data_IF_509870110365
#
_entry.id   IF_509870110365
#
_cell.length_a   1.000
_cell.length_b   1.000
_cell.length_c   1.000
_cell.angle_alpha   90.00
_cell.angle_beta   90.00
_cell.angle_gamma   90.00
#
_symmetry.space_group_name_H-M   'P 1'
#
loop_
_entity.id
_entity.type
_entity.pdbx_description
1 polymer ?
#
# COMPACT_ATOMS: atom_id res chain seq x y z
N UNK A 1 -9.43 -15.83 -8.92
CA UNK A 1 -9.47 -14.66 -8.74
C UNK A 1 -8.52 -13.75 -9.11
N UNK A 2 -8.81 -12.34 -9.40
CA UNK A 2 -8.24 -11.61 -9.71
C UNK A 2 -7.24 -10.65 -8.19
N UNK A 3 -5.81 -10.60 -9.03
CA UNK A 3 -5.07 -9.80 -8.33
C UNK A 3 -4.52 -8.33 -8.28
N UNK A 4 -4.77 -7.30 -7.05
CA UNK A 4 -4.68 -6.29 -7.11
C UNK A 4 -3.18 -5.73 -5.94
N UNK A 5 -3.00 -4.74 -6.72
CA UNK A 5 -1.89 -4.16 -6.21
C UNK A 5 -2.39 -2.54 -5.01
N UNK A 6 -1.53 -3.11 -3.86
CA UNK A 6 -2.30 -1.62 -3.28
C UNK A 6 -1.02 -0.58 -3.25
N UNK A 7 -1.11 0.26 -3.39
CA UNK A 7 0.12 1.25 -3.25
C UNK A 7 0.22 1.98 -2.01
N UNK A 8 0.60 2.96 -0.96
CA UNK A 8 0.01 3.18 0.10
C UNK A 8 0.86 4.15 -0.51
N UNK A 9 0.10 5.86 -1.03
CA UNK A 9 0.74 7.31 -1.21
C UNK A 9 0.80 8.07 -0.02
N UNK A 10 1.39 8.74 0.44
CA UNK A 10 1.36 9.95 0.85
C UNK A 10 2.46 10.27 2.21
N UNK A 11 2.77 11.24 2.73
CA UNK A 11 3.98 11.67 3.35
C UNK A 11 4.20 10.53 4.64
N UNK A 12 5.69 10.26 4.61
CA UNK A 12 5.78 8.90 5.53
C UNK A 12 6.35 9.90 6.85
N UNK A 13 6.27 9.15 8.32
CA UNK A 13 6.98 9.61 9.20
C UNK A 13 8.24 8.48 9.36
N UNK A 14 9.10 9.36 9.52
CA UNK A 14 10.04 8.22 9.55
C UNK A 14 10.30 7.38 11.45
N UNK A 15 10.49 5.83 10.77
CA UNK A 15 10.48 5.19 12.15
C UNK A 15 11.18 6.10 13.51
N UNK A 16 11.87 6.70 13.54
CA UNK A 16 13.20 7.15 14.19
C UNK A 16 12.56 8.47 15.02
N UNK A 17 11.28 8.91 14.13
CA UNK A 17 10.42 10.16 14.81
C UNK A 17 9.05 9.98 15.41
N UNK A 18 9.09 8.27 15.11
CA UNK A 18 7.88 8.43 16.26
C UNK A 18 7.57 7.48 17.52
N UNK A 19 7.32 7.73 18.65
CA UNK A 19 7.19 6.92 19.73
C UNK A 19 7.46 5.50 19.62
N UNK A 20 7.74 4.91 20.43
CA UNK A 20 7.54 3.17 20.51
C UNK A 20 6.11 2.73 21.03
N UNK A 21 5.38 4.13 21.57
CA UNK A 21 4.20 3.61 21.85
C UNK A 21 3.20 3.50 20.54
N UNK A 22 3.34 4.84 19.29
CA UNK A 22 2.88 4.61 18.09
C UNK A 22 3.25 3.68 17.42
N UNK A 23 4.63 3.36 17.31
CA UNK A 23 5.20 2.52 16.42
C UNK A 23 4.31 0.72 16.76
N UNK A 24 4.23 0.57 18.31
CA UNK A 24 3.56 -0.72 18.77
C UNK A 24 2.13 -0.61 18.23
N UNK A 25 1.14 0.75 18.42
CA UNK A 25 -0.33 0.85 17.69
C UNK A 25 -0.38 0.33 16.51
N UNK A 26 1.09 1.29 15.32
CA UNK A 26 0.29 0.65 14.30
C UNK A 26 0.77 -0.31 13.77
N UNK A 27 1.51 -1.43 14.71
CA UNK A 27 2.07 -2.66 14.11
C UNK A 27 0.57 -3.43 14.43
N UNK A 28 0.23 -3.42 15.55
CA UNK A 28 -1.02 -3.89 16.08
C UNK A 28 -2.36 -3.40 15.05
N UNK A 29 -2.69 -2.06 14.67
CA UNK A 29 -3.64 -2.08 13.47
C UNK A 29 -2.99 -2.86 12.32
N UNK A 30 -1.87 -2.79 11.57
CA UNK A 30 -1.58 -3.78 10.60
C UNK A 30 -1.99 -5.33 10.58
N UNK A 31 -1.52 -5.66 11.92
CA UNK A 31 -1.97 -6.66 11.97
C UNK A 31 -3.67 -7.68 12.21
N UNK A 32 -3.91 -6.46 12.49
CA UNK A 32 -5.64 -7.01 12.74
C UNK A 32 -6.14 -6.54 11.27
N UNK A 33 -5.71 -5.93 10.51
CA UNK A 33 -6.12 -5.55 9.16
C UNK A 33 -5.72 -7.14 8.41
N UNK A 34 -4.40 -7.64 8.33
CA UNK A 34 -3.55 -8.63 7.84
C UNK A 34 -4.50 -9.64 7.99
N UNK A 35 -5.09 -9.70 10.07
CA UNK A 35 -6.00 -11.19 9.97
C UNK A 35 -7.25 -11.18 9.64
N UNK A 36 -7.92 -9.76 9.63
CA UNK A 36 -9.09 -9.41 8.37
C UNK A 36 -9.33 -9.89 7.31
N UNK A 37 -7.85 -9.85 6.69
CA UNK A 37 -8.09 -9.68 4.96
C UNK A 37 -7.88 -11.12 4.91
N UNK A 38 -7.15 -12.04 5.66
CA UNK A 38 -6.75 -13.37 5.66
C UNK A 38 -5.89 -14.09 4.39
N UNK A 39 -6.70 -15.01 3.60
CA UNK A 39 -6.28 -15.29 2.84
C UNK A 39 -5.96 -14.38 1.25
N UNK A 40 -6.72 -13.97 1.28
CA UNK A 40 -6.84 -12.52 0.31
C UNK A 40 -5.56 -11.74 -0.03
N UNK A 41 -4.90 -11.62 1.26
CA UNK A 41 -3.46 -10.82 1.22
C UNK A 41 -2.51 -12.26 0.81
N UNK A 42 -1.56 -12.36 -0.53
CA UNK A 42 -1.17 -13.14 -1.15
C UNK A 42 0.22 -12.16 -1.21
N UNK A 43 0.39 -11.49 -0.69
CA UNK A 43 1.67 -10.60 -0.67
C UNK A 43 1.64 -9.72 0.33
N UNK A 44 1.95 -9.76 1.70
CA UNK A 44 2.10 -8.69 2.43
C UNK A 44 3.23 -7.25 2.17
N UNK A 45 3.82 -7.58 1.07
CA UNK A 45 4.72 -6.59 0.46
C UNK A 45 5.87 -5.51 1.45
N UNK A 46 6.03 -4.84 0.92
CA UNK A 46 7.29 -4.03 2.14
C UNK A 46 6.57 -2.78 2.25
N UNK A 47 7.93 -2.04 2.84
CA UNK A 47 7.80 -0.91 3.02
C UNK A 47 8.60 0.16 2.09
N UNK A 48 8.35 1.24 1.49
CA UNK A 48 9.31 2.06 0.60
C UNK A 48 9.65 3.31 0.72
N UNK A 49 10.63 3.84 0.46
CA UNK A 49 11.21 5.05 0.68
C UNK A 49 12.43 5.58 -0.43
N UNK A 50 12.19 6.83 -0.94
CA UNK A 50 13.51 7.05 -1.39
C UNK A 50 13.74 7.29 -2.83
N UNK A 51 12.28 7.30 -3.41
CA UNK A 51 12.11 6.94 -4.41
C UNK A 51 12.73 7.87 -6.24
N UNK A 52 12.83 7.56 -7.27
CA UNK A 52 13.84 8.24 -7.81
C UNK A 52 12.43 7.94 -9.25
N UNK A 53 12.36 8.88 -10.37
CA UNK A 53 11.63 8.87 -11.45
C UNK A 53 12.30 9.20 -12.58
N UNK A 54 12.92 7.76 -13.29
CA UNK A 54 13.81 8.20 -14.75
C UNK A 54 12.75 7.95 -15.87
N UNK A 55 12.85 9.14 -16.58
CA UNK A 55 12.15 9.43 -17.52
C UNK A 55 12.46 9.03 -19.03
N UNK A 56 11.86 8.95 -19.79
CA UNK A 56 11.63 8.36 -21.21
C UNK A 56 12.97 8.92 -22.00
N UNK A 57 13.22 10.51 -21.80
CA UNK A 57 13.76 10.77 -22.39
C UNK A 57 15.03 11.02 -21.75
N UNK A 58 15.46 10.46 -20.82
CA UNK A 58 16.87 9.82 -20.03
C UNK A 58 16.57 11.17 -18.63
N UNK A 59 16.16 11.86 -18.75
CA UNK A 59 15.88 12.70 -17.34
C UNK A 59 15.62 11.93 -16.00
N UNK A 60 15.51 12.81 -15.05
CA UNK A 60 15.47 12.23 -13.87
C UNK A 60 14.43 13.27 -13.06
N UNK A 61 13.64 13.15 -12.29
CA UNK A 61 12.89 13.53 -11.53
C UNK A 61 12.05 12.83 -10.09
N UNK A 62 11.78 13.67 -9.37
CA UNK A 62 10.82 13.41 -7.89
C UNK A 62 10.08 12.55 -8.24
N UNK A 63 10.03 11.14 -7.69
CA UNK A 63 9.32 10.21 -7.41
C UNK A 63 7.62 10.31 -6.84
N UNK A 64 6.87 9.99 -6.72
CA UNK A 64 5.62 9.95 -6.29
C UNK A 64 5.52 8.89 -4.59
N UNK A 65 5.43 9.83 -3.94
CA UNK A 65 5.11 9.21 -2.54
C UNK A 65 4.73 7.94 -2.16
N UNK A 66 5.33 7.05 -2.21
CA UNK A 66 5.23 5.31 -2.30
C UNK A 66 5.60 5.07 -1.39
N UNK A 67 4.96 4.80 0.19
CA UNK A 67 5.41 4.33 1.24
C UNK A 67 5.13 2.90 1.26
N UNK A 68 4.42 2.08 0.58
CA UNK A 68 5.04 0.67 0.27
C UNK A 68 3.74 0.12 -0.52
N UNK A 69 3.54 -1.20 -0.54
CA UNK A 69 2.76 -1.98 -1.11
C UNK A 69 2.31 -3.09 -0.20
N UNK A 70 1.25 -3.81 -1.18
CA UNK A 70 0.61 -5.48 -0.81
C UNK A 70 -0.27 -5.62 -2.20
N UNK A 71 -0.15 -6.84 -2.36
CA UNK A 71 -0.96 -7.66 -2.97
C UNK A 71 -2.48 -8.57 -2.46
N UNK A 72 -3.41 -8.31 -3.03
CA UNK A 72 -4.56 -8.88 -2.38
C UNK A 72 -5.49 -9.69 -3.78
N UNK A 73 -5.93 -10.62 -3.52
CA UNK A 73 -7.00 -11.15 -4.27
C UNK A 73 -8.25 -11.04 -3.91
N UNK A 74 -9.21 -10.63 -5.34
CA UNK A 74 -10.49 -10.59 -5.12
C UNK A 74 -11.12 -10.68 -6.39
N UNK A 75 -12.48 -10.95 -6.26
CA UNK A 75 -13.30 -10.92 -7.49
C UNK A 75 -12.97 -10.11 -8.45
N UNK A 76 -13.42 -8.61 -8.39
CA UNK A 76 -13.18 -7.50 -9.08
C UNK A 76 -12.90 -6.45 -8.17
N UNK A 77 -12.70 -4.60 -8.77
CA UNK A 77 -12.14 -3.96 -7.81
C UNK A 77 -13.07 -3.44 -7.17
N UNK A 78 -14.47 -3.95 -6.80
CA UNK A 78 -15.50 -3.50 -5.64
C UNK A 78 -15.15 -4.03 -4.47
N UNK A 79 -14.95 -5.92 -4.96
CA UNK A 79 -14.70 -6.44 -3.57
C UNK A 79 -13.24 -5.71 -3.30
N UNK A 80 -12.52 -5.65 -3.99
CA UNK A 80 -10.73 -5.35 -3.58
C UNK A 80 -11.04 -4.01 -3.10
N UNK A 81 -11.84 -2.95 -3.27
CA UNK A 81 -11.99 -1.69 -2.35
C UNK A 81 -12.82 -2.11 -0.91
N UNK A 82 -13.51 -2.89 -1.01
CA UNK A 82 -13.88 -3.37 0.57
C UNK A 82 -13.21 -4.21 1.48
N UNK A 83 -11.70 -4.79 0.71
CA UNK A 83 -10.77 -5.13 1.63
C UNK A 83 -10.05 -3.91 2.14
N UNK A 84 -9.84 -3.19 1.37
CA UNK A 84 -9.30 -1.80 2.05
C UNK A 84 -9.96 -0.56 3.05
N UNK A 85 -11.33 -0.88 3.12
CA UNK A 85 -12.16 -0.26 3.89
C UNK A 85 -11.48 -1.13 5.74
N UNK A 86 -11.52 0.52 6.27
CA UNK A 86 -10.79 0.39 7.46
C UNK A 86 -9.13 0.13 7.63
N UNK A 87 -8.72 0.56 6.82
CA UNK A 87 -7.31 0.17 6.71
C UNK A 87 -6.35 1.28 7.97
N UNK A 88 -5.44 0.68 8.62
CA UNK A 88 -4.95 1.61 9.30
C UNK A 88 -4.35 2.97 8.63
N UNK A 89 -3.52 2.65 7.22
CA UNK A 89 -2.63 3.71 6.81
C UNK A 89 -4.02 5.00 6.24
N UNK A 90 -5.19 4.57 6.12
CA UNK A 90 -6.24 5.66 6.04
C UNK A 90 -6.90 6.31 7.49
N UNK A 91 -6.64 6.19 8.58
CA UNK A 91 -7.03 6.17 9.62
C UNK A 91 -7.07 7.74 9.83
N UNK A 92 -6.18 8.66 9.35
CA UNK A 92 -5.81 9.58 10.19
C UNK A 92 -7.52 11.24 9.69
N UNK A 93 -7.34 10.27 8.48
CA UNK A 93 -8.78 11.46 7.89
C UNK A 93 -8.24 12.36 7.42
N UNK A 94 -7.26 13.01 7.00
CA UNK A 94 -6.19 14.18 6.82
C UNK A 94 -6.90 14.55 5.47
N UNK A 95 -6.84 13.59 4.35
CA UNK A 95 -6.86 13.56 2.76
C UNK A 95 -5.53 13.46 2.29
N UNK A 96 -4.22 13.12 2.99
CA UNK A 96 -2.62 13.43 2.47
C UNK A 96 -2.50 12.53 2.28
N UNK A 97 -3.51 11.10 2.78
CA UNK A 97 -2.94 9.52 2.93
C UNK A 97 -3.90 8.52 1.80
N UNK A 98 -3.42 8.40 0.79
CA UNK A 98 -4.40 7.51 -0.08
C UNK A 98 -3.67 5.88 -0.40
N UNK A 99 -4.78 4.95 -0.67
CA UNK A 99 -4.42 3.60 -0.97
C UNK A 99 -4.93 2.79 -2.54
N UNK A 100 -4.08 3.61 -3.34
CA UNK A 100 -4.36 3.34 -5.07
C UNK A 100 -4.44 1.72 -5.07
N UNK A 101 -5.67 1.38 -6.16
CA UNK A 101 -5.76 -0.24 -6.13
C UNK A 101 -5.68 -0.36 -7.68
N UNK A 102 -4.71 -0.76 -8.04
CA UNK A 102 -4.54 -1.06 -9.08
C UNK A 102 -4.23 -3.03 -9.57
N UNK A 103 -4.95 -3.22 -10.99
CA UNK A 103 -5.39 -4.85 -11.52
C UNK A 103 -3.79 -4.81 -11.54
N UNK A 104 -3.52 -5.96 -11.17
CA UNK A 104 -2.58 -7.08 -11.68
C UNK A 104 -3.26 -7.95 -13.01
N UNK A 105 -2.18 -7.27 -14.41
CA UNK A 105 -2.62 -8.00 -15.79
C UNK A 105 -1.46 -9.35 -15.49
N UNK A 106 -1.99 -10.31 -16.16
CA UNK A 106 -1.00 -11.52 -16.34
C UNK A 106 -0.33 -10.86 -17.95
N UNK A 107 0.73 -11.34 -17.62
CA UNK A 107 1.95 -10.72 -18.81
C UNK A 107 1.82 -11.49 -19.88
N UNK A 108 1.76 -10.84 -21.04
CA UNK A 108 1.27 -11.39 -22.43
C UNK A 108 2.20 -12.86 -22.40
N UNK A 109 1.76 -13.47 -23.08
CA UNK A 109 2.82 -14.57 -23.65
C UNK A 109 3.93 -14.56 -25.15
N UNK A 110 5.19 -14.69 -24.46
CA UNK A 110 6.20 -14.29 -25.39
C UNK A 110 6.71 -15.83 -26.14
#
# INVERSE_FOLDING_TARGET
MTKFMLLYNGPATPPAEMDPEQVQAVMEAWGAWMGRVGDALTDMGAPTANGVAVVDDGSTGAATQVNGYSIVEAEDLAAAKKLVEGHPFLSEGSGKFSIEIHEVLPLPTM
#
